data_IF_943621484119
#
_entry.id   IF_943621484119
#
_cell.length_a   1.000
_cell.length_b   1.000
_cell.length_c   1.000
_cell.angle_alpha   90.00
_cell.angle_beta   90.00
_cell.angle_gamma   90.00
#
_symmetry.space_group_name_H-M   'P 1'
#
loop_
_entity.id
_entity.type
_entity.pdbx_description
1 polymer ?
#
# COMPACT_ATOMS: atom_id res chain seq x y z
N UNK A 1 -19.78 13.85 -14.38
CA UNK A 1 -19.52 12.66 -14.05
C UNK A 1 -19.32 12.45 -12.31
N UNK A 2 -19.45 11.82 -11.51
CA UNK A 2 -19.13 11.48 -10.16
C UNK A 2 -17.76 10.72 -10.55
N UNK A 3 -16.54 10.94 -9.79
CA UNK A 3 -15.29 10.70 -10.09
C UNK A 3 -15.62 9.40 -9.02
N UNK A 4 -13.98 8.82 -8.72
CA UNK A 4 -14.43 7.67 -7.76
C UNK A 4 -14.12 8.35 -6.29
N UNK A 5 -14.39 7.20 -5.09
CA UNK A 5 -14.25 7.92 -3.88
C UNK A 5 -13.32 6.45 -3.55
N UNK A 6 -12.40 7.28 -2.07
CA UNK A 6 -11.89 6.22 -1.55
C UNK A 6 -12.07 6.25 0.06
N UNK A 7 -12.28 4.99 0.60
CA UNK A 7 -11.94 4.75 1.71
C UNK A 7 -11.23 4.23 2.35
N UNK A 8 -10.55 4.25 3.01
CA UNK A 8 -9.35 3.92 3.81
C UNK A 8 -9.84 3.05 5.03
N UNK A 9 -9.28 1.73 5.06
CA UNK A 9 -10.18 0.83 6.17
C UNK A 9 -8.59 0.43 7.24
N UNK A 10 -8.64 1.24 8.20
CA UNK A 10 -7.74 0.74 9.08
C UNK A 10 -7.77 -0.49 9.45
N UNK A 11 -6.73 -1.67 9.08
CA UNK A 11 -7.05 -3.10 10.10
C UNK A 11 -6.04 -3.44 11.34
N UNK A 12 -4.78 -2.65 11.50
CA UNK A 12 -4.00 -2.90 12.23
C UNK A 12 -3.13 -1.57 12.52
N UNK A 13 -2.38 -1.28 13.54
CA UNK A 13 -1.58 -0.13 14.20
C UNK A 13 -0.24 -0.56 15.06
N UNK A 14 0.76 -0.11 15.25
CA UNK A 14 2.06 -0.91 15.30
C UNK A 14 3.28 0.10 15.72
N UNK A 15 3.44 0.34 17.44
CA UNK A 15 4.21 1.37 17.31
C UNK A 15 5.49 1.00 16.97
N UNK A 16 6.62 2.23 16.64
CA UNK A 16 7.41 2.02 14.97
C UNK A 16 8.27 3.52 15.66
N UNK A 17 9.52 3.50 14.73
CA UNK A 17 10.63 5.03 14.46
C UNK A 17 10.17 5.42 13.51
N UNK A 18 9.74 7.10 12.48
CA UNK A 18 10.03 7.27 11.29
C UNK A 18 11.37 6.80 10.82
N UNK A 19 12.50 6.78 11.28
CA UNK A 19 13.54 6.26 10.85
C UNK A 19 13.42 4.80 10.21
N UNK A 20 12.43 3.66 10.46
CA UNK A 20 11.88 2.07 9.50
C UNK A 20 11.26 2.78 8.31
N UNK A 21 10.87 4.00 8.09
CA UNK A 21 9.94 4.23 6.82
C UNK A 21 10.87 5.26 5.96
N UNK A 22 12.10 6.08 6.49
CA UNK A 22 12.77 7.20 5.92
C UNK A 22 14.13 6.87 6.15
N UNK A 23 14.37 6.81 4.96
CA UNK A 23 15.90 6.31 5.05
C UNK A 23 17.19 7.31 5.24
N UNK A 24 17.86 7.13 6.27
CA UNK A 24 18.99 8.09 6.97
C UNK A 24 18.10 9.18 7.77
N UNK A 25 16.29 9.19 7.98
CA UNK A 25 16.41 10.35 8.51
C UNK A 25 15.02 10.13 9.42
N UNK A 26 14.97 11.10 10.14
CA UNK A 26 14.01 10.84 11.39
C UNK A 26 13.90 10.04 12.36
N UNK A 27 15.12 9.80 12.89
CA UNK A 27 15.65 8.78 13.90
C UNK A 27 15.46 9.13 15.22
N UNK A 28 15.00 8.61 15.82
CA UNK A 28 14.13 8.72 17.26
C UNK A 28 12.57 9.63 17.57
N UNK A 29 12.23 9.76 16.52
CA UNK A 29 11.26 10.25 16.13
C UNK A 29 9.89 9.25 16.37
N UNK A 30 8.96 8.73 17.44
CA UNK A 30 7.99 8.11 16.98
C UNK A 30 7.27 8.43 16.28
N UNK A 31 6.41 6.89 15.73
CA UNK A 31 5.24 7.10 14.60
C UNK A 31 4.46 5.77 15.39
N UNK A 32 3.39 5.50 14.48
CA UNK A 32 2.49 5.11 14.60
C UNK A 32 2.07 4.40 13.52
N UNK A 33 2.64 3.30 12.80
CA UNK A 33 2.53 2.48 11.56
C UNK A 33 1.31 1.84 11.62
N UNK A 34 0.49 2.17 10.37
CA UNK A 34 -0.86 1.23 9.91
C UNK A 34 -1.07 0.95 9.22
N UNK A 35 -1.60 -0.47 9.19
CA UNK A 35 -2.16 -1.80 8.16
C UNK A 35 -3.35 -1.06 7.53
N UNK A 36 -3.35 -0.70 6.33
CA UNK A 36 -4.42 -0.50 5.48
C UNK A 36 -5.10 -1.20 4.82
N UNK A 37 -6.30 -1.60 4.16
CA UNK A 37 -6.99 -1.60 2.83
C UNK A 37 -7.71 -0.65 2.80
N UNK A 38 -7.72 -0.25 1.29
CA UNK A 38 -8.81 0.40 0.44
C UNK A 38 -9.81 0.41 -1.00
N UNK A 39 -10.89 0.34 0.07
CA UNK A 39 -11.52 0.41 -0.85
C UNK A 39 -11.84 1.61 -1.54
N UNK A 40 -11.90 1.31 -3.24
CA UNK A 40 -12.31 2.42 -4.33
C UNK A 40 -13.91 2.30 -4.93
N UNK A 41 -14.50 3.02 -4.37
CA UNK A 41 -16.13 3.01 -4.72
C UNK A 41 -16.29 3.92 -6.18
N UNK A 42 -17.25 3.95 -6.76
CA UNK A 42 -17.80 4.29 -8.05
C UNK A 42 -17.38 4.01 -9.20
N UNK A 43 -16.50 3.30 -9.07
CA UNK A 43 -16.62 2.39 -10.59
C UNK A 43 -17.34 1.59 -10.89
N UNK A 44 -17.26 0.56 -12.26
CA UNK A 44 -18.22 -0.43 -12.86
C UNK A 44 -17.62 -1.38 -12.00
N UNK A 45 -16.64 -1.75 -11.44
CA UNK A 45 -16.01 -2.91 -10.46
C UNK A 45 -15.83 -2.19 -9.28
N UNK A 46 -16.04 -3.07 -7.87
CA UNK A 46 -15.71 -2.60 -6.46
C UNK A 46 -14.05 -3.06 -6.57
N UNK A 47 -13.28 -2.29 -6.13
CA UNK A 47 -12.05 -2.49 -5.99
C UNK A 47 -11.57 -2.45 -4.69
N UNK A 48 -10.20 -3.10 -4.48
CA UNK A 48 -9.73 -3.03 -2.86
C UNK A 48 -8.62 -3.37 -3.32
N UNK A 49 -7.69 -2.08 -3.16
CA UNK A 49 -6.25 -2.05 -2.81
C UNK A 49 -5.67 -2.96 -1.58
N UNK A 50 -5.23 -3.77 -1.77
CA UNK A 50 -4.31 -4.40 -0.55
C UNK A 50 -5.37 -5.87 0.03
N UNK A 51 -4.96 -6.57 0.93
CA UNK A 51 -5.78 -7.49 1.51
C UNK A 51 -5.56 -7.60 3.36
N UNK A 52 -4.34 -6.44 3.82
CA UNK A 52 -3.78 -6.14 4.70
C UNK A 52 -3.40 -7.44 5.29
N UNK A 53 -2.70 -7.23 6.51
CA UNK A 53 -1.68 -8.00 7.70
C UNK A 53 -2.70 -8.60 8.74
N UNK A 54 -1.74 -9.79 9.16
CA UNK A 54 -2.62 -10.62 10.30
C UNK A 54 -1.63 -9.92 11.92
N UNK A 55 -2.51 -9.15 12.35
CA UNK A 55 -1.56 -8.08 13.47
C UNK A 55 -1.05 -9.95 14.46
N UNK A 56 -1.93 -10.96 14.13
CA UNK A 56 -1.07 -11.88 15.33
C UNK A 56 -0.15 -12.74 14.92
N UNK A 57 0.46 -12.47 13.41
CA UNK A 57 1.52 -13.16 12.40
C UNK A 57 2.90 -11.68 12.83
N UNK A 58 2.37 -10.76 13.18
CA UNK A 58 2.89 -9.60 12.84
C UNK A 58 3.44 -9.55 14.71
N UNK A 59 2.64 -9.74 15.52
CA UNK A 59 3.37 -10.35 17.01
C UNK A 59 4.23 -11.68 17.11
N UNK A 60 4.13 -12.21 16.38
CA UNK A 60 4.88 -13.60 16.43
C UNK A 60 6.06 -13.88 16.23
N UNK A 61 6.18 -12.60 15.20
CA UNK A 61 7.63 -12.16 14.48
C UNK A 61 8.60 -10.97 14.93
N UNK A 62 7.81 -10.41 16.08
CA UNK A 62 8.05 -9.47 17.33
C UNK A 62 7.55 -8.22 16.46
N UNK A 63 7.19 -8.03 15.79
CA UNK A 63 5.92 -6.68 15.74
C UNK A 63 4.81 -6.23 16.49
N UNK A 64 4.97 -5.41 17.29
CA UNK A 64 4.13 -5.33 18.36
C UNK A 64 2.84 -4.70 18.05
N UNK A 65 1.86 -5.31 16.87
CA UNK A 65 0.81 -5.08 15.99
C UNK A 65 -0.40 -5.23 17.10
N UNK A 66 -1.44 -4.36 16.94
CA UNK A 66 -2.62 -4.13 17.68
C UNK A 66 -4.24 -4.18 16.65
N UNK A 67 -5.11 -4.72 16.60
CA UNK A 67 -6.36 -5.15 15.82
C UNK A 67 -6.84 -3.48 16.25
N UNK A 68 -7.11 -3.02 14.99
CA UNK A 68 -8.02 -1.85 15.25
C UNK A 68 -9.56 -2.29 14.55
N UNK A 69 -9.60 -3.50 13.59
CA UNK A 69 -10.65 -3.34 12.67
C UNK A 69 -10.10 -5.16 12.27
N UNK A 70 -11.55 -5.85 12.37
CA UNK A 70 -11.38 -7.20 11.70
C UNK A 70 -11.39 -6.80 10.56
N UNK A 71 -10.92 -7.92 8.94
CA UNK A 71 -11.47 -7.15 7.69
C UNK A 71 -12.68 -7.10 7.37
N UNK A 72 -13.77 -8.25 7.96
CA UNK A 72 -14.98 -7.65 7.50
C UNK A 72 -15.78 -6.78 8.52
N UNK A 73 -15.42 -6.42 8.98
CA UNK A 73 -16.02 -5.12 10.33
C UNK A 73 -15.79 -3.75 9.27
N UNK A 74 -14.22 -4.04 8.84
CA UNK A 74 -14.11 -2.97 8.00
C UNK A 74 -14.71 -2.69 6.67
N UNK A 75 -14.77 -3.47 5.88
CA UNK A 75 -15.63 -3.23 4.97
C UNK A 75 -16.96 -3.14 5.22
N UNK A 76 -17.74 -3.70 5.93
CA UNK A 76 -19.11 -3.59 6.38
C UNK A 76 -19.03 -1.86 6.91
N UNK A 77 -18.10 -1.27 7.13
CA UNK A 77 -18.12 -0.18 7.62
C UNK A 77 -17.93 0.83 6.32
N UNK A 78 -17.59 0.62 5.04
CA UNK A 78 -17.76 0.98 4.11
C UNK A 78 -18.93 0.95 3.07
N UNK A 79 -19.80 -0.19 3.79
CA UNK A 79 -20.94 -0.35 3.07
C UNK A 79 -20.66 -1.85 1.81
N UNK A 80 -19.85 -2.95 2.24
CA UNK A 80 -19.11 -3.53 1.38
C UNK A 80 -18.86 -4.96 1.77
N UNK A 81 -19.19 -6.00 1.15
CA UNK A 81 -18.82 -7.25 1.80
C UNK A 81 -17.40 -7.56 1.10
N UNK A 82 -17.02 -8.91 1.25
CA UNK A 82 -15.96 -9.60 0.88
C UNK A 82 -16.04 -9.83 -0.74
N UNK A 83 -17.29 -10.80 -0.23
CA UNK A 83 -17.67 -11.42 -1.58
C UNK A 83 -18.54 -10.45 -2.97
N UNK A 84 -18.63 -8.96 -2.23
CA UNK A 84 -19.31 -8.31 -3.55
C UNK A 84 -17.34 -7.65 -4.27
N UNK A 85 -16.45 -8.15 -3.60
CA UNK A 85 -14.91 -7.52 -4.33
C UNK A 85 -14.98 -7.93 -5.91
N UNK A 86 -15.14 -7.52 -6.77
CA UNK A 86 -14.88 -7.83 -8.25
C UNK A 86 -12.72 -7.97 -8.42
N UNK A 87 -12.32 -6.83 -7.89
CA UNK A 87 -11.06 -7.06 -7.89
C UNK A 87 -10.04 -6.38 -7.10
N UNK A 88 -8.81 -7.45 -6.20
CA UNK A 88 -8.14 -6.94 -5.26
C UNK A 88 -6.69 -6.29 -6.30
N UNK A 89 -6.52 -5.16 -6.28
CA UNK A 89 -4.82 -4.75 -6.29
C UNK A 89 -3.94 -5.30 -5.70
N UNK A 90 -2.85 -5.93 -5.09
CA UNK A 90 -1.96 -6.15 -4.66
C UNK A 90 -0.69 -4.94 -4.61
N UNK A 91 -0.41 -4.22 -3.62
CA UNK A 91 0.60 -3.42 -4.27
C UNK A 91 1.48 -3.78 -4.24
N UNK A 92 2.38 -5.13 -3.57
CA UNK A 92 3.32 -5.77 -3.45
C UNK A 92 2.94 -7.32 -2.66
N UNK A 93 3.71 -8.20 -2.54
CA UNK A 93 3.14 -9.75 -1.93
C UNK A 93 3.83 -9.73 -0.69
N UNK A 94 4.34 -8.52 0.04
CA UNK A 94 4.47 -8.67 1.50
C UNK A 94 3.22 -9.16 2.27
N UNK A 95 3.89 -10.29 3.40
CA UNK A 95 2.90 -11.24 4.20
C UNK A 95 1.56 -9.91 4.54
N UNK A 96 2.40 -8.89 5.21
CA UNK A 96 1.28 -7.63 5.41
C UNK A 96 -0.17 -6.84 4.55
N UNK A 97 0.39 -7.14 3.91
CA UNK A 97 -0.67 -6.91 2.37
C UNK A 97 -1.15 -7.96 1.55
N UNK A 98 -0.74 -9.28 1.89
CA UNK A 98 -1.63 -10.29 1.37
C UNK A 98 -2.40 -11.06 2.16
N UNK A 99 -2.08 -11.05 3.80
CA UNK A 99 -2.47 -12.34 4.62
C UNK A 99 -4.30 -12.35 4.22
N UNK A 100 -5.18 -11.58 3.87
CA UNK A 100 -6.45 -11.78 4.17
C UNK A 100 -7.13 -11.83 1.86
N UNK A 101 -5.70 -12.30 1.27
CA UNK A 101 -5.90 -12.17 -0.01
C UNK A 101 -7.45 -13.05 -0.51
N UNK A 102 -7.01 -14.55 0.24
CA UNK A 102 -8.01 -15.56 -0.08
C UNK A 102 -9.49 -15.47 0.50
N UNK A 103 -9.70 -14.32 1.21
CA UNK A 103 -10.87 -14.08 2.00
C UNK A 103 -11.63 -13.19 0.78
N UNK A 104 -11.45 -12.98 -0.28
CA UNK A 104 -12.31 -12.37 -1.14
C UNK A 104 -12.21 -13.19 -2.44
N UNK A 105 -13.35 -14.35 -2.39
CA UNK A 105 -13.79 -15.57 -2.86
C UNK A 105 -13.84 -15.01 -4.44
N UNK A 106 -14.72 -13.89 -4.65
CA UNK A 106 -15.14 -14.00 -6.05
C UNK A 106 -13.90 -12.97 -7.02
N UNK A 107 -13.07 -12.38 -5.95
CA UNK A 107 -11.84 -11.54 -6.93
C UNK A 107 -11.17 -12.38 -7.81
N UNK A 108 -10.93 -11.24 -8.84
CA UNK A 108 -9.20 -11.44 -9.36
C UNK A 108 -8.04 -10.31 -8.18
N UNK A 109 -7.09 -11.19 -8.36
CA UNK A 109 -6.03 -10.39 -7.83
C UNK A 109 -4.79 -9.98 -9.10
N UNK A 110 -4.56 -8.98 -8.62
CA UNK A 110 -3.90 -8.16 -9.77
C UNK A 110 -2.77 -7.98 -9.24
N UNK A 111 -1.60 -8.26 -9.82
CA UNK A 111 0.23 -8.49 -8.99
C UNK A 111 0.78 -8.19 -10.63
N UNK A 112 1.76 -7.52 -10.05
CA UNK A 112 3.03 -7.07 -11.26
C UNK A 112 3.59 -8.46 -11.44
N UNK A 113 4.00 -8.90 -12.82
CA UNK A 113 4.76 -9.95 -13.14
C UNK A 113 5.82 -10.01 -12.33
N UNK A 114 6.61 -9.12 -11.98
CA UNK A 114 8.17 -8.66 -11.31
C UNK A 114 7.99 -8.82 -10.07
N UNK A 115 7.08 -8.78 -9.62
CA UNK A 115 6.93 -8.99 -8.05
C UNK A 115 5.97 -10.45 -8.10
N UNK A 116 5.34 -10.70 -8.51
CA UNK A 116 5.07 -12.64 -8.56
C UNK A 116 6.62 -13.36 -8.81
N UNK A 117 7.56 -13.04 -9.65
CA UNK A 117 8.33 -13.87 -9.99
C UNK A 117 9.11 -13.48 -8.76
N UNK A 118 9.31 -12.54 -8.23
CA UNK A 118 10.42 -12.38 -7.26
C UNK A 118 9.73 -13.34 -5.64
N UNK A 119 8.49 -12.76 -5.86
CA UNK A 119 8.13 -13.39 -4.32
C UNK A 119 7.78 -15.44 -4.25
N UNK A 120 7.94 -15.59 -5.44
CA UNK A 120 8.47 -17.31 -5.59
C UNK A 120 9.73 -17.20 -5.24
N UNK A 121 10.94 -16.68 -5.54
CA UNK A 121 12.20 -17.18 -5.16
C UNK A 121 12.56 -16.11 -4.68
N UNK A 122 12.34 -15.49 -3.51
CA UNK A 122 12.75 -13.87 -3.12
C UNK A 122 14.21 -14.57 -2.71
N UNK A 123 15.19 -13.56 -2.58
CA UNK A 123 16.23 -13.35 -2.08
C UNK A 123 16.25 -13.60 -0.52
N UNK A 124 16.94 -14.17 0.04
CA UNK A 124 17.38 -14.66 1.38
C UNK A 124 16.88 -13.62 2.38
N UNK A 125 17.70 -12.22 2.37
CA UNK A 125 17.42 -11.51 3.12
C UNK A 125 15.64 -10.83 3.21
N UNK A 126 14.99 -11.19 2.06
CA UNK A 126 13.43 -10.77 1.76
C UNK A 126 12.51 -12.32 2.06
N UNK A 127 12.95 -13.16 2.00
CA UNK A 127 12.48 -14.68 2.19
C UNK A 127 11.21 -14.50 3.41
N UNK A 128 11.86 -14.12 4.24
CA UNK A 128 10.89 -14.26 5.44
C UNK A 128 9.57 -12.81 5.48
N UNK A 129 9.34 -11.85 4.59
CA UNK A 129 8.25 -11.20 4.54
C UNK A 129 7.28 -11.83 3.53
N UNK A 130 7.69 -12.92 2.61
CA UNK A 130 6.68 -13.60 1.59
C UNK A 130 6.55 -14.71 2.00
N UNK A 131 4.91 -15.46 1.65
CA UNK A 131 4.49 -16.75 2.26
C UNK A 131 3.68 -16.92 0.63
N UNK A 132 4.49 -17.95 0.12
CA UNK A 132 3.74 -18.54 -1.46
C UNK A 132 2.27 -18.79 -0.72
N UNK A 133 2.02 -19.24 0.39
CA UNK A 133 0.60 -19.94 0.83
C UNK A 133 -0.42 -18.45 1.03
N UNK A 134 0.20 -17.15 1.24
CA UNK A 134 -1.27 -16.37 0.77
C UNK A 134 -1.38 -16.16 -0.68
N UNK A 135 -0.88 -16.17 -1.54
CA UNK A 135 -0.56 -15.96 -3.12
C UNK A 135 -1.04 -17.01 -4.33
N UNK A 136 -0.24 -18.04 -4.48
CA UNK A 136 0.20 -19.37 -4.94
C UNK A 136 -1.41 -19.59 -5.37
N UNK A 137 -2.42 -19.89 -4.40
CA UNK A 137 -3.95 -20.18 -5.00
C UNK A 137 -5.04 -19.19 -5.47
N UNK A 138 -4.32 -18.58 -5.57
CA UNK A 138 -5.42 -16.88 -5.92
C UNK A 138 -5.65 -16.41 -7.29
N UNK A 139 -6.57 -16.58 -7.64
CA UNK A 139 -7.27 -15.91 -9.35
C UNK A 139 -6.22 -14.95 -9.80
N UNK A 140 -4.86 -14.64 -10.01
CA UNK A 140 -3.76 -13.98 -10.18
C UNK A 140 -4.29 -13.45 -11.72
N UNK A 141 -4.04 -11.98 -11.73
CA UNK A 141 -4.09 -11.19 -12.87
C UNK A 141 -2.70 -10.72 -12.90
N UNK A 142 -2.03 -11.00 -14.21
CA UNK A 142 -0.66 -10.63 -13.92
C UNK A 142 -0.47 -9.40 -15.35
N UNK A 143 0.09 -8.24 -14.76
CA UNK A 143 0.44 -6.95 -15.25
C UNK A 143 1.87 -6.80 -15.47
N UNK A 144 2.41 -5.75 -16.07
CA UNK A 144 4.02 -5.33 -16.79
C UNK A 144 3.74 -4.12 -17.16
N UNK A 145 4.30 -3.32 -15.76
CA UNK A 145 4.88 -1.79 -16.01
C UNK A 145 3.13 -0.98 -15.65
N UNK A 146 2.83 0.07 -15.92
CA UNK A 146 1.80 1.06 -15.73
C UNK A 146 0.24 -0.22 -16.34
N UNK A 147 -0.45 0.22 -15.73
CA UNK A 147 -1.60 -0.19 -16.45
C UNK A 147 -2.91 0.61 -16.70
N UNK A 148 -3.88 0.85 -17.24
CA UNK A 148 -5.36 1.05 -17.31
C UNK A 148 -6.19 0.08 -16.85
N UNK A 149 -6.68 0.30 -15.70
CA UNK A 149 -7.84 -0.12 -15.66
C UNK A 149 -9.20 0.36 -15.76
N UNK A 150 -9.46 1.62 -15.68
CA UNK A 150 -10.28 2.04 -16.04
C UNK A 150 -10.29 4.09 -16.37
N UNK A 151 -10.97 4.64 -16.73
CA UNK A 151 -10.61 6.11 -16.67
C UNK A 151 -10.67 6.68 -15.76
N UNK A 152 -10.62 6.37 -14.38
CA UNK A 152 -10.45 6.58 -13.14
C UNK A 152 -9.48 5.64 -12.73
N UNK A 153 -9.38 4.77 -12.70
CA UNK A 153 -8.19 4.07 -11.78
C UNK A 153 -7.36 3.46 -12.64
N UNK A 154 -6.25 3.62 -12.82
CA UNK A 154 -4.73 3.10 -12.78
C UNK A 154 -3.40 2.85 -11.78
N UNK A 155 -2.83 1.47 -12.72
CA UNK A 155 -1.79 1.23 -11.87
C UNK A 155 -0.48 1.89 -12.33
N UNK A 156 0.16 2.42 -11.53
CA UNK A 156 1.41 3.02 -11.38
C UNK A 156 2.63 2.02 -11.33
N UNK A 157 3.53 1.57 -12.34
CA UNK A 157 4.88 0.60 -11.62
C UNK A 157 5.39 1.83 -10.84
N UNK A 158 5.63 1.35 -9.31
CA UNK A 158 6.42 1.66 -8.23
C UNK A 158 7.51 1.15 -7.45
N UNK A 159 8.46 0.16 -8.26
CA UNK A 159 9.47 -0.66 -7.99
C UNK A 159 10.22 -0.02 -6.63
N UNK A 160 11.28 -0.51 -5.86
CA UNK A 160 12.34 -0.17 -5.48
C UNK A 160 11.81 -0.69 -3.67
N UNK A 161 11.08 -0.25 -3.04
CA UNK A 161 10.45 -1.23 -1.94
C UNK A 161 10.65 -2.46 -2.51
N UNK A 162 10.08 -3.24 -3.30
CA UNK A 162 9.70 -4.30 -3.91
C UNK A 162 9.92 -4.08 -5.16
N UNK A 163 11.05 -5.51 -5.91
CA UNK A 163 11.43 -5.38 -6.88
C UNK A 163 9.68 -5.25 -7.98
N UNK A 164 8.92 -5.21 -8.04
CA UNK A 164 7.66 -5.38 -8.74
C UNK A 164 6.50 -4.55 -7.73
N UNK A 165 6.51 -3.50 -6.99
CA UNK A 165 6.02 -2.69 -6.58
C UNK A 165 5.15 -2.14 -7.17
N UNK A 166 4.02 -1.77 -6.90
CA UNK A 166 2.55 -0.95 -7.64
C UNK A 166 2.29 -0.43 -6.77
N UNK A 167 1.71 1.65 -7.28
CA UNK A 167 0.88 2.26 -6.43
C UNK A 167 -0.62 2.14 -7.53
N UNK A 168 -1.42 2.83 -6.75
CA UNK A 168 -3.04 2.86 -6.93
C UNK A 168 -3.26 4.47 -7.29
N UNK A 169 -3.16 4.81 -8.74
CA UNK A 169 -3.98 6.46 -8.95
C UNK A 169 -5.39 6.26 -9.40
N UNK A 170 -6.00 7.07 -8.64
CA UNK A 170 -7.65 7.37 -8.87
C UNK A 170 -8.10 8.86 -8.50
N UNK A 171 -8.87 8.74 -9.40
CA UNK A 171 -9.66 9.66 -9.89
C UNK A 171 -10.67 10.70 -8.72
N UNK A 172 -10.63 11.16 -8.19
CA UNK A 172 -11.23 11.63 -7.07
C UNK A 172 -11.96 13.21 -7.31
N UNK A 173 -12.81 13.49 -6.82
CA UNK A 173 -13.61 15.02 -6.74
C UNK A 173 -12.62 15.96 -6.11
N UNK A 174 -11.80 15.78 -5.84
CA UNK A 174 -10.92 16.38 -5.12
C UNK A 174 -9.08 16.26 -5.45
N UNK A 175 -8.80 16.11 -7.41
CA UNK A 175 -7.94 15.65 -7.74
C UNK A 175 -7.36 14.00 -8.03
N UNK A 176 -6.49 14.57 -7.98
CA UNK A 176 -5.71 12.61 -8.36
C UNK A 176 -5.42 12.05 -6.58
N UNK A 177 -6.06 11.29 -6.52
CA UNK A 177 -5.47 10.52 -5.64
C UNK A 177 -4.46 9.28 -5.68
N UNK A 178 -3.25 9.25 -5.24
CA UNK A 178 -2.32 8.14 -5.49
C UNK A 178 -2.03 7.32 -4.05
N UNK A 179 -2.75 6.09 -4.23
CA UNK A 179 -2.37 4.89 -2.73
C UNK A 179 -0.85 4.42 -3.09
N UNK A 180 -0.19 5.13 -2.27
CA UNK A 180 1.14 4.79 -2.37
C UNK A 180 1.88 3.76 -2.05
N UNK A 181 1.66 2.49 -2.87
CA UNK A 181 2.44 1.32 -2.43
C UNK A 181 3.97 1.09 -2.29
N UNK A 182 4.14 1.94 -1.77
CA UNK A 182 5.84 1.77 -0.80
C UNK A 182 5.63 1.72 0.80
N UNK A 183 6.57 1.01 1.35
CA UNK A 183 6.64 0.89 2.47
C UNK A 183 7.43 2.17 3.27
N UNK A 184 6.08 3.50 3.01
CA UNK A 184 6.65 5.02 3.04
C UNK A 184 5.43 5.77 4.16
N UNK A 185 5.40 6.97 4.71
CA UNK A 185 4.66 7.95 5.11
C UNK A 185 5.05 9.62 4.42
N UNK A 186 3.92 10.20 4.91
CA UNK A 186 4.27 11.37 4.29
C UNK A 186 5.63 12.48 4.46
N UNK A 187 6.60 11.99 5.38
CA UNK A 187 7.60 12.31 5.14
C UNK A 187 8.53 12.27 4.32
N UNK A 188 8.12 11.07 3.64
CA UNK A 188 9.37 10.67 2.29
C UNK A 188 9.19 11.76 0.67
N UNK A 189 7.67 11.94 1.19
CA UNK A 189 6.98 12.88 -0.25
C UNK A 189 7.25 14.42 0.11
N UNK A 190 7.27 14.65 1.67
CA UNK A 190 7.54 16.01 2.07
C UNK A 190 8.44 16.53 3.37
N UNK A 191 9.54 16.33 2.78
CA UNK A 191 10.33 16.21 4.35
C UNK A 191 10.59 17.19 4.23
N UNK A 192 10.86 17.08 6.35
CA UNK A 192 11.01 18.46 6.67
C UNK A 192 12.64 18.91 6.75
N UNK A 193 12.71 20.44 6.34
CA UNK A 193 13.86 20.75 6.08
C UNK A 193 15.35 20.51 6.85
N UNK A 194 16.44 20.35 6.12
CA UNK A 194 17.80 19.60 6.30
C UNK A 194 18.06 20.83 8.00
N UNK A 195 18.83 20.46 8.74
CA UNK A 195 19.27 20.99 9.90
C UNK A 195 19.93 22.41 9.33
N UNK A 196 20.41 22.69 8.38
CA UNK A 196 21.07 23.91 6.77
C UNK A 196 20.17 24.61 6.78
N UNK A 197 18.67 24.31 6.36
CA UNK A 197 18.06 24.83 6.34
C UNK A 197 17.23 24.43 4.69
N UNK A 198 18.25 23.63 3.97
CA UNK A 198 18.29 23.31 2.67
C UNK A 198 16.78 22.08 2.83
N UNK A 199 16.00 21.95 1.50
CA UNK A 199 15.49 21.63 1.35
C UNK A 199 15.44 20.22 0.14
N UNK A 200 15.15 18.95 0.19
CA UNK A 200 15.43 17.87 -0.61
C UNK A 200 13.45 17.73 -1.62
N UNK A 201 14.02 17.26 -2.39
CA UNK A 201 12.70 16.54 -3.00
C UNK A 201 11.95 15.29 -2.85
N UNK A 202 12.48 14.60 -2.21
CA UNK A 202 12.28 13.55 -1.43
C UNK A 202 13.21 12.69 -0.70
N UNK A 203 12.74 12.16 0.12
CA UNK A 203 13.02 10.91 0.92
C UNK A 203 12.93 9.33 0.57
N UNK A 204 13.99 8.73 0.35
CA UNK A 204 13.30 7.27 0.04
C UNK A 204 13.33 6.43 1.52
N UNK A 205 11.83 5.12 0.78
CA UNK A 205 11.88 4.66 1.90
C UNK A 205 12.95 3.97 2.67
N UNK A 206 13.24 3.77 3.89
CA UNK A 206 14.40 2.90 4.41
C UNK A 206 14.19 1.35 4.01
N UNK A 207 13.44 0.54 3.95
CA UNK A 207 12.64 -0.53 3.64
C UNK A 207 12.86 -0.50 1.97
N UNK A 208 13.94 -1.35 1.32
CA UNK A 208 13.83 -0.80 -0.02
C UNK A 208 14.58 -2.10 -0.32
N UNK A 209 14.37 -2.97 -1.70
CA UNK A 209 15.23 -3.82 -2.36
C UNK A 209 16.17 -3.05 -3.28
N UNK A 210 15.82 -1.65 -3.72
CA UNK A 210 16.82 -1.09 -5.14
C UNK A 210 16.22 0.56 -4.25
N UNK A 211 16.99 1.21 -3.94
CA UNK A 211 17.38 2.33 -3.23
C UNK A 211 16.62 3.48 -4.15
N UNK A 212 17.24 3.52 -5.25
CA UNK A 212 17.38 4.54 -6.35
C UNK A 212 15.62 4.50 -6.96
N UNK A 213 15.62 3.25 -7.35
CA UNK A 213 14.40 3.20 -7.76
C UNK A 213 13.22 3.27 -6.37
N UNK A 214 13.42 2.93 -5.32
CA UNK A 214 12.22 3.82 -4.58
C UNK A 214 11.95 5.00 -4.39
N UNK A 215 13.56 5.89 -4.10
CA UNK A 215 13.58 6.90 -4.46
C UNK A 215 12.39 7.51 -5.72
N UNK A 216 12.98 7.26 -6.99
CA UNK A 216 12.28 7.61 -8.33
C UNK A 216 10.65 7.11 -8.29
N UNK A 217 10.36 6.44 -7.70
CA UNK A 217 8.98 6.11 -7.62
C UNK A 217 8.27 6.82 -6.22
N UNK A 218 8.89 7.14 -5.12
CA UNK A 218 8.45 8.49 -4.24
C UNK A 218 8.49 9.68 -5.24
N UNK A 219 9.47 10.04 -5.73
CA UNK A 219 9.76 11.31 -6.48
C UNK A 219 7.94 11.31 -7.78
N UNK A 220 8.00 10.12 -8.87
CA UNK A 220 7.12 10.11 -9.48
C UNK A 220 6.01 10.15 -8.64
N UNK A 221 5.80 9.60 -7.67
CA UNK A 221 4.39 9.80 -7.17
C UNK A 221 3.85 11.43 -6.82
N UNK A 222 5.17 11.86 -6.04
CA UNK A 222 4.74 13.38 -5.98
C UNK A 222 4.50 13.94 -6.50
N UNK A 223 4.83 13.94 -8.09
CA UNK A 223 4.69 14.71 -9.62
C UNK A 223 3.44 14.64 -10.25
N UNK A 224 2.40 13.27 -10.19
CA UNK A 224 1.33 12.93 -10.34
C UNK A 224 -0.05 13.26 -9.76
N UNK A 225 0.24 12.97 -7.79
CA UNK A 225 -1.00 13.16 -7.41
C UNK A 225 -0.79 14.53 -6.29
N UNK A 226 -2.34 15.11 -6.72
CA UNK A 226 -2.70 16.08 -6.03
C UNK A 226 -2.85 15.96 -3.89
N UNK A 227 -3.47 14.67 -3.95
CA UNK A 227 -2.98 13.88 -3.05
C UNK A 227 -2.36 12.30 -2.50
N UNK A 228 -1.65 11.71 -1.86
CA UNK A 228 -0.61 10.99 -1.66
C UNK A 228 -1.31 10.46 -0.30
N UNK A 229 -1.48 9.28 -0.37
CA UNK A 229 -1.81 8.09 0.35
C UNK A 229 -0.76 6.78 0.68
N UNK A 230 0.10 7.33 1.58
CA UNK A 230 1.01 6.18 1.87
C UNK A 230 0.51 5.36 2.70
N UNK A 231 0.91 3.36 2.55
CA UNK A 231 0.12 2.71 2.98
C UNK A 231 0.65 2.31 4.72
N UNK A 232 1.35 3.01 4.89
CA UNK A 232 2.23 2.73 6.49
C UNK A 232 1.12 4.03 7.25
N UNK A 233 0.97 5.34 6.73
CA UNK A 233 0.92 6.40 6.86
C UNK A 233 -0.38 6.64 8.27
N UNK A 234 -0.27 7.68 9.15
CA UNK A 234 -1.40 7.46 10.22
C UNK A 234 -2.79 8.39 10.01
N UNK A 235 -2.11 9.18 9.03
CA UNK A 235 -2.84 10.75 8.71
C UNK A 235 -4.32 9.77 7.71
N UNK A 236 -4.80 8.79 7.68
CA UNK A 236 -5.51 8.30 7.57
C UNK A 236 -6.60 7.48 7.90
N UNK A 237 -5.91 7.49 9.71
CA UNK A 237 -6.67 6.70 10.53
C UNK A 237 -8.11 7.46 10.52
N UNK A 238 -8.13 9.22 10.46
CA UNK A 238 -8.89 9.86 10.69
C UNK A 238 -10.04 10.20 9.69
N UNK A 239 -9.38 10.02 8.32
CA UNK A 239 -10.48 10.00 7.33
C UNK A 239 -11.25 8.88 7.07
N UNK A 240 -12.66 9.21 7.26
CA UNK A 240 -13.89 8.52 6.51
C UNK A 240 -13.45 7.86 5.46
N UNK A 241 -13.35 8.77 4.43
CA UNK A 241 -13.95 8.73 2.45
C UNK A 241 -12.92 10.17 2.17
N UNK A 242 -12.53 9.75 1.46
CA UNK A 242 -11.76 11.09 0.19
C UNK A 242 -12.50 10.76 -0.84
N UNK A 243 -13.86 11.45 -1.08
CA UNK A 243 -14.39 12.29 -2.35
C UNK A 243 -13.20 12.28 -3.59
#
# INVERSE_FOLDING_TARGET
MKHCTIHPIPLWISPSDKSHMTYFANLGQPLCVTGYIWYIEGGKEKIVVDSGGDPQHLARIGIPAHNLLSLEAGLAKAGITAEEVDLVIQTHLHFDHTAFASRFPNARVMVQKRELDFARNPHPVWAGLYDPKLFENLKLEVVNGDFKISDDVNILFTPGHSPGGQSVSVKTDKGTAIIAGLCSILDNYNPPPLPNGKTIAAIAPAIHSDLFQAYDSVVRIKELADIILPIHDPSSLTRSVIP
#
